data_IF_897713170468
#
_entry.id   IF_897713170468
#
_cell.length_a   1.000
_cell.length_b   1.000
_cell.length_c   1.000
_cell.angle_alpha   90.00
_cell.angle_beta   90.00
_cell.angle_gamma   90.00
#
_symmetry.space_group_name_H-M   'P 1'
#
loop_
_entity.id
_entity.type
_entity.pdbx_description
1 polymer ?
#
# COMPACT_ATOMS: atom_id res chain seq x y z
N UNK A 1 -16.58 -27.85 -3.52
CA UNK A 1 -15.88 -28.44 -2.73
C UNK A 1 -16.61 -30.35 -2.35
N UNK A 2 -15.68 -30.83 -1.99
CA UNK A 2 -15.51 -32.38 -1.79
C UNK A 2 -15.93 -32.39 -0.21
N UNK A 3 -16.40 -33.15 0.75
CA UNK A 3 -17.06 -33.66 1.45
C UNK A 3 -16.37 -34.94 1.46
N UNK A 4 -15.49 -35.29 2.77
CA UNK A 4 -15.33 -37.49 3.32
C UNK A 4 -15.41 -37.17 4.63
N UNK A 5 -16.32 -38.19 5.14
CA UNK A 5 -16.71 -38.63 6.38
C UNK A 5 -16.27 -39.91 6.45
N UNK A 6 -15.18 -39.86 7.73
CA UNK A 6 -14.95 -41.90 7.71
C UNK A 6 -14.87 -42.71 9.50
N UNK A 7 -15.84 -43.03 10.09
CA UNK A 7 -15.79 -43.35 11.06
C UNK A 7 -14.40 -44.15 11.24
N UNK A 8 -13.94 -43.89 12.60
CA UNK A 8 -12.92 -44.29 13.12
C UNK A 8 -13.17 -45.94 14.12
N UNK A 9 -12.71 -46.84 13.98
CA UNK A 9 -13.25 -48.21 14.62
C UNK A 9 -11.98 -48.53 15.40
N UNK A 10 -11.81 -47.56 16.58
CA UNK A 10 -10.19 -48.38 17.59
C UNK A 10 -10.59 -47.82 19.37
N UNK A 11 -9.66 -47.49 19.90
CA UNK A 11 -9.40 -46.84 21.32
C UNK A 11 -10.33 -45.24 21.20
N UNK A 12 -10.42 -44.38 20.04
CA UNK A 12 -11.27 -43.21 20.23
C UNK A 12 -12.21 -43.61 19.08
N UNK A 13 -13.48 -43.68 19.03
CA UNK A 13 -14.42 -43.67 18.34
C UNK A 13 -15.15 -42.46 18.33
N UNK A 14 -14.57 -41.82 16.88
CA UNK A 14 -15.22 -41.21 16.11
C UNK A 14 -15.39 -40.68 14.46
N UNK A 15 -15.35 -39.42 14.34
CA UNK A 15 -15.66 -39.02 13.07
C UNK A 15 -14.90 -38.46 12.45
N UNK A 16 -13.70 -38.81 11.46
CA UNK A 16 -12.71 -37.79 10.64
C UNK A 16 -13.99 -37.28 9.58
N UNK A 17 -13.20 -36.23 9.30
CA UNK A 17 -13.66 -35.04 8.31
C UNK A 17 -12.39 -34.80 7.52
N UNK A 18 -12.66 -34.75 6.05
CA UNK A 18 -11.75 -34.10 5.56
C UNK A 18 -12.80 -33.62 4.01
N UNK A 19 -12.03 -31.73 4.22
CA UNK A 19 -12.97 -30.99 3.29
C UNK A 19 -11.99 -30.80 2.36
N UNK A 20 -12.18 -30.77 1.20
CA UNK A 20 -10.80 -30.76 -0.25
C UNK A 20 -11.85 -29.66 -1.28
N UNK A 21 -10.73 -28.05 -1.46
CA UNK A 21 -11.49 -27.84 -2.33
C UNK A 21 -10.95 -27.96 -3.82
N UNK A 22 -11.88 -28.64 -4.72
CA UNK A 22 -12.12 -29.12 -5.81
C UNK A 22 -12.28 -27.96 -7.06
N UNK A 23 -13.26 -27.36 -7.00
CA UNK A 23 -13.35 -26.31 -7.92
C UNK A 23 -14.49 -25.28 -7.10
N UNK A 24 -14.51 -23.75 -7.57
CA UNK A 24 -15.24 -23.11 -6.85
C UNK A 24 -14.30 -21.75 -6.22
N UNK A 25 -14.92 -21.23 -6.23
CA UNK A 25 -14.52 -20.04 -4.89
C UNK A 25 -14.18 -20.40 -3.89
N UNK A 26 -12.59 -19.68 -3.69
CA UNK A 26 -12.27 -20.16 -2.49
C UNK A 26 -12.78 -19.69 -0.79
N UNK A 27 -13.26 -18.19 -1.05
CA UNK A 27 -13.91 -17.60 0.47
C UNK A 27 -14.71 -18.33 0.69
N UNK A 28 -16.10 -18.62 -0.38
CA UNK A 28 -17.24 -19.81 0.27
C UNK A 28 -16.81 -21.09 0.60
N UNK A 29 -15.56 -21.46 0.05
CA UNK A 29 -15.36 -22.80 0.63
C UNK A 29 -14.69 -22.61 1.83
N UNK A 30 -13.62 -21.81 1.97
CA UNK A 30 -13.23 -21.65 3.43
C UNK A 30 -14.33 -21.11 4.71
N UNK A 31 -15.16 -20.32 4.03
CA UNK A 31 -16.70 -20.45 4.91
C UNK A 31 -17.25 -21.55 5.26
N UNK A 32 -17.72 -21.94 4.55
CA UNK A 32 -18.43 -23.44 4.66
C UNK A 32 -17.49 -24.69 5.20
N UNK A 33 -16.36 -24.65 5.34
CA UNK A 33 -15.12 -25.47 5.49
C UNK A 33 -14.97 -25.29 6.74
N UNK A 34 -15.29 -24.19 7.68
CA UNK A 34 -15.09 -23.50 8.71
C UNK A 34 -16.10 -23.96 9.82
N UNK A 35 -17.47 -23.99 9.02
CA UNK A 35 -18.49 -24.25 9.95
C UNK A 35 -19.33 -25.43 9.83
N UNK A 36 -18.58 -26.27 9.04
CA UNK A 36 -18.34 -28.01 9.03
C UNK A 36 -17.46 -28.33 9.79
N UNK A 37 -16.24 -27.69 10.31
CA UNK A 37 -15.64 -28.27 11.21
C UNK A 37 -15.98 -28.29 12.46
N UNK A 38 -16.34 -26.62 12.87
CA UNK A 38 -16.63 -25.99 14.08
C UNK A 38 -18.11 -26.96 14.49
N UNK A 39 -18.77 -27.39 13.41
CA UNK A 39 -20.03 -27.99 13.85
C UNK A 39 -19.58 -29.88 14.19
N UNK A 40 -18.65 -30.19 13.71
CA UNK A 40 -18.22 -31.49 13.90
C UNK A 40 -16.93 -31.38 15.45
N UNK A 41 -16.77 -30.32 15.65
CA UNK A 41 -16.52 -30.06 17.37
C UNK A 41 -17.58 -30.10 18.31
N UNK A 42 -18.83 -29.87 17.66
CA UNK A 42 -19.55 -29.56 18.08
C UNK A 42 -20.22 -27.91 19.02
N UNK A 43 -18.84 -27.13 18.67
CA UNK A 43 -18.51 -25.35 18.62
C UNK A 43 -19.84 -24.68 18.21
N UNK A 44 -20.32 -25.10 16.58
CA UNK A 44 -21.09 -24.66 16.09
C UNK A 44 -22.60 -24.16 16.91
N UNK A 45 -22.70 -23.06 17.21
CA UNK A 45 -24.02 -22.29 17.83
C UNK A 45 -25.23 -21.65 16.57
N UNK A 46 -25.62 -22.70 16.25
CA UNK A 46 -26.16 -22.23 15.13
C UNK A 46 -27.45 -21.40 15.29
N UNK A 47 -28.07 -21.11 16.81
CA UNK A 47 -28.83 -20.01 16.89
C UNK A 47 -28.04 -18.55 17.42
N UNK A 48 -26.77 -18.83 17.38
CA UNK A 48 -26.02 -17.32 17.81
C UNK A 48 -25.03 -17.08 16.23
N UNK A 49 -25.28 -17.75 15.18
CA UNK A 49 -24.48 -17.79 14.16
C UNK A 49 -26.10 -16.88 13.04
N UNK A 50 -27.21 -17.30 13.71
CA UNK A 50 -28.58 -17.06 12.92
C UNK A 50 -28.82 -15.66 13.94
N UNK A 51 -28.38 -15.28 14.86
CA UNK A 51 -28.57 -13.79 15.72
C UNK A 51 -28.03 -12.72 15.22
N UNK A 52 -26.56 -13.85 15.61
CA UNK A 52 -25.68 -12.34 14.63
C UNK A 52 -25.40 -11.80 13.06
N UNK A 53 -26.07 -12.88 12.18
CA UNK A 53 -25.70 -12.66 10.44
C UNK A 53 -27.42 -12.35 10.10
N UNK A 54 -28.02 -12.27 10.74
CA UNK A 54 -29.95 -12.84 10.45
C UNK A 54 -30.26 -13.93 9.75
N UNK A 55 -31.29 -14.26 9.47
CA UNK A 55 -31.70 -15.27 8.35
C UNK A 55 -30.72 -15.65 7.33
N UNK A 56 -30.19 -14.72 6.58
CA UNK A 56 -29.57 -14.56 5.82
C UNK A 56 -28.21 -14.97 5.66
N UNK A 57 -27.54 -15.91 6.11
CA UNK A 57 -25.74 -15.44 6.41
C UNK A 57 -25.09 -14.77 5.27
N UNK A 58 -25.74 -15.17 3.85
CA UNK A 58 -24.63 -14.84 2.41
C UNK A 58 -25.11 -13.02 2.51
N UNK A 59 -25.55 -12.34 3.19
CA UNK A 59 -26.12 -11.22 2.92
C UNK A 59 -24.55 -10.17 3.42
N UNK A 60 -24.15 -11.03 5.01
CA UNK A 60 -22.70 -9.87 5.51
C UNK A 60 -21.81 -9.75 4.74
N UNK A 61 -21.30 -10.77 4.14
CA UNK A 61 -20.34 -11.29 2.86
C UNK A 61 -20.73 -10.40 0.98
N UNK A 62 -22.30 -10.70 1.08
CA UNK A 62 -22.47 -10.17 -0.03
C UNK A 62 -23.18 -8.76 0.26
N UNK A 63 -23.01 -7.94 1.05
CA UNK A 63 -23.31 -6.43 1.22
C UNK A 63 -21.73 -5.57 1.15
N UNK A 64 -20.77 -6.68 1.55
CA UNK A 64 -19.40 -5.91 1.10
C UNK A 64 -19.33 -5.99 -0.34
N UNK A 65 -19.13 -7.13 -1.06
CA UNK A 65 -18.98 -7.31 -2.29
C UNK A 65 -20.35 -6.66 -3.48
N UNK A 66 -21.50 -6.69 -2.74
CA UNK A 66 -22.70 -5.95 -3.37
C UNK A 66 -22.64 -4.49 -3.37
N UNK A 67 -21.73 -4.09 -2.38
CA UNK A 67 -21.31 -2.35 -2.60
C UNK A 67 -20.20 -2.42 -3.17
N UNK A 68 -19.59 -3.48 -4.17
CA UNK A 68 -18.44 -3.28 -4.81
C UNK A 68 -19.00 -3.80 -6.15
N UNK A 69 -19.89 -4.63 -6.31
CA UNK A 69 -20.82 -4.77 -7.68
C UNK A 69 -21.44 -3.69 -7.75
N UNK A 70 -22.43 -2.98 -6.69
CA UNK A 70 -23.35 -1.95 -7.23
C UNK A 70 -22.67 -0.75 -7.52
N UNK A 71 -21.24 -0.36 -7.61
CA UNK A 71 -20.50 0.81 -7.66
C UNK A 71 -20.41 0.74 -9.25
N UNK A 72 -21.65 0.87 -10.13
CA UNK A 72 -21.39 1.36 -11.38
C UNK A 72 -22.63 2.00 -11.87
N UNK A 73 -23.33 2.47 -10.42
CA UNK A 73 -24.28 3.71 -10.46
C UNK A 73 -23.75 5.03 -9.74
N UNK A 74 -24.27 5.99 -10.63
CA UNK A 74 -23.80 7.64 -10.55
C UNK A 74 -22.87 7.84 -9.02
N UNK A 75 -21.68 8.25 -9.27
CA UNK A 75 -20.93 7.99 -8.19
C UNK A 75 -21.16 9.65 -7.85
N UNK A 76 -21.39 9.57 -6.88
CA UNK A 76 -21.49 10.86 -5.64
C UNK A 76 -19.87 10.71 -5.03
N UNK A 77 -19.14 11.98 -5.20
CA UNK A 77 -17.52 11.93 -5.00
C UNK A 77 -17.14 11.39 -3.76
N UNK A 78 -18.24 11.44 -2.37
CA UNK A 78 -18.13 11.45 -1.47
C UNK A 78 -18.08 9.65 -0.72
N UNK A 79 -18.89 8.84 -2.18
CA UNK A 79 -19.17 7.67 -2.19
C UNK A 79 -17.79 7.13 -2.29
N UNK A 80 -17.06 7.59 -3.95
CA UNK A 80 -15.30 7.20 -3.99
C UNK A 80 -14.48 7.18 -2.75
N UNK A 81 -14.45 8.93 -2.40
CA UNK A 81 -13.65 8.63 -0.43
C UNK A 81 -13.75 7.50 0.37
N UNK A 82 -15.06 6.72 0.67
CA UNK A 82 -15.38 5.32 1.33
C UNK A 82 -15.00 4.81 1.00
N UNK A 83 -15.27 4.35 -0.56
CA UNK A 83 -14.65 3.26 -1.26
C UNK A 83 -13.35 3.14 -1.54
N UNK A 84 -12.58 4.36 -1.27
CA UNK A 84 -10.83 4.28 -1.54
C UNK A 84 -10.53 4.03 -0.03
N UNK A 85 -10.93 4.42 1.04
CA UNK A 85 -10.72 4.12 2.41
C UNK A 85 -11.01 2.44 2.74
N UNK A 86 -11.88 1.80 2.62
CA UNK A 86 -12.55 0.30 2.57
C UNK A 86 -11.75 -0.48 1.78
N UNK A 87 -11.27 0.10 0.89
CA UNK A 87 -10.11 -0.76 -0.36
C UNK A 87 -8.73 -1.11 0.42
N UNK A 88 -8.39 0.46 1.11
CA UNK A 88 -7.11 0.56 2.09
C UNK A 88 -7.16 -0.77 3.37
N UNK A 89 -8.10 -0.54 3.57
CA UNK A 89 -8.66 -1.67 4.97
C UNK A 89 -8.67 -2.93 4.75
N UNK A 90 -9.31 -3.00 3.61
CA UNK A 90 -8.82 -4.59 3.17
C UNK A 90 -7.51 -4.79 2.82
N UNK A 91 -6.65 -3.64 2.55
CA UNK A 91 -5.60 -4.47 1.88
C UNK A 91 -4.47 -4.19 3.78
N UNK A 92 -4.83 -3.86 4.46
CA UNK A 92 -4.75 -3.55 5.94
C UNK A 92 -4.46 -4.87 6.18
N UNK A 93 -5.97 -5.30 6.06
CA UNK A 93 -6.71 -6.71 7.34
C UNK A 93 -5.63 -8.18 6.40
N UNK A 94 -5.17 -8.27 5.13
CA UNK A 94 -4.43 -8.51 4.56
C UNK A 94 -2.81 -8.79 4.75
N UNK A 95 -2.71 -7.79 4.72
CA UNK A 95 -1.12 -7.05 5.01
C UNK A 95 -0.97 -7.47 6.48
N UNK A 96 -1.28 -7.49 7.82
CA UNK A 96 -1.48 -8.13 9.09
C UNK A 96 -1.69 -9.33 9.33
N UNK A 97 -2.21 -10.23 8.16
CA UNK A 97 -1.93 -11.72 8.74
C UNK A 97 -0.62 -12.25 8.74
N UNK A 98 -0.50 -13.41 9.43
CA UNK A 98 0.12 -14.04 9.77
C UNK A 98 1.01 -14.64 7.96
N UNK A 99 0.26 -15.24 7.38
CA UNK A 99 0.71 -15.74 5.90
C UNK A 99 0.88 -15.08 5.26
N UNK A 100 2.26 -15.52 4.68
CA UNK A 100 2.97 -14.99 3.67
C UNK A 100 2.28 -14.62 2.05
N UNK A 101 1.22 -15.28 1.82
CA UNK A 101 0.64 -15.59 0.78
C UNK A 101 -0.16 -13.67 0.74
N UNK A 102 -0.54 -13.93 1.73
CA UNK A 102 -2.02 -13.21 2.72
C UNK A 102 -1.22 -11.79 2.44
N UNK A 103 0.27 -11.55 3.03
CA UNK A 103 0.64 -10.71 2.83
C UNK A 103 1.42 -10.02 1.98
N UNK A 104 1.30 -10.53 0.73
CA UNK A 104 1.54 -10.60 -0.38
C UNK A 104 0.65 -9.98 -1.02
N UNK A 105 -0.40 -10.48 -1.28
CA UNK A 105 -1.81 -10.32 -1.59
C UNK A 105 -2.27 -8.67 -1.01
N UNK A 106 -1.98 -8.23 -0.14
CA UNK A 106 -2.00 -6.81 0.36
C UNK A 106 -1.12 -5.58 0.16
N UNK A 107 0.04 -6.26 0.04
CA UNK A 107 0.90 -5.76 -1.24
C UNK A 107 0.61 -5.28 -2.73
N UNK A 108 0.34 -6.45 -2.95
CA UNK A 108 0.09 -6.37 -4.45
C UNK A 108 -2.17 -5.40 -4.68
N UNK A 109 -2.54 -5.51 -4.03
CA UNK A 109 -3.76 -4.87 -3.67
C UNK A 109 -3.42 -3.02 -3.36
N UNK A 110 -2.46 -2.63 -2.62
CA UNK A 110 -2.05 -1.25 -2.62
C UNK A 110 -1.33 -1.34 -3.58
N UNK A 111 -0.32 -1.90 -4.79
CA UNK A 111 0.16 -1.36 -5.58
C UNK A 111 -0.68 -1.02 -6.69
N UNK A 112 -2.31 -2.12 -7.10
CA UNK A 112 -2.95 -1.68 -7.44
C UNK A 112 -3.74 -0.31 -7.34
N UNK A 113 -4.15 -0.01 -6.05
CA UNK A 113 -4.58 1.16 -5.37
C UNK A 113 -4.02 2.36 -5.18
N UNK A 114 -2.18 2.66 -5.81
CA UNK A 114 -1.66 3.48 -6.03
C UNK A 114 -1.22 3.88 -7.32
N UNK A 115 -1.62 3.06 -8.39
CA UNK A 115 -1.85 2.91 -9.79
C UNK A 115 -2.81 3.94 -9.93
N UNK A 116 -2.62 5.37 -10.40
CA UNK A 116 -3.65 6.45 -10.51
C UNK A 116 -4.74 5.52 -12.07
N UNK A 117 -3.95 5.02 -13.22
CA UNK A 117 -4.16 4.03 -14.07
C UNK A 117 -5.32 2.91 -14.23
N UNK A 118 -5.06 2.37 -12.96
CA UNK A 118 -5.79 0.95 -12.36
C UNK A 118 -7.14 1.27 -11.77
N UNK A 119 -6.72 2.33 -11.01
CA UNK A 119 -7.83 2.67 -10.01
C UNK A 119 -8.90 3.42 -9.52
N UNK A 120 -7.96 4.76 -10.57
CA UNK A 120 -8.40 6.31 -10.83
C UNK A 120 -7.59 7.05 -9.79
N UNK A 121 -7.59 8.73 -10.03
CA UNK A 121 -6.69 9.45 -9.97
C UNK A 121 -7.06 9.57 -8.08
N UNK A 122 -8.52 9.63 -7.65
CA UNK A 122 -9.14 10.05 -6.09
C UNK A 122 -8.62 8.86 -5.43
N UNK A 123 -9.06 7.88 -5.64
CA UNK A 123 -8.41 6.44 -4.95
C UNK A 123 -6.92 6.53 -5.11
N UNK A 124 -6.11 6.26 -6.20
CA UNK A 124 -4.60 6.68 -5.99
C UNK A 124 -3.91 7.66 -4.77
N UNK A 125 -4.71 8.74 -5.33
CA UNK A 125 -4.29 9.98 -4.10
C UNK A 125 -4.56 9.45 -2.90
N UNK A 126 -5.96 8.76 -2.57
CA UNK A 126 -5.74 9.00 -0.99
C UNK A 126 -5.31 7.37 -0.30
N UNK A 127 -4.82 6.69 -1.25
CA UNK A 127 -3.91 5.48 -0.94
C UNK A 127 -2.45 5.90 -1.00
N UNK A 128 -2.25 6.63 -1.61
CA UNK A 128 -1.02 7.24 -1.48
C UNK A 128 -0.78 7.89 -0.34
N UNK A 129 -1.54 8.80 -0.13
CA UNK A 129 -1.18 9.39 1.37
C UNK A 129 -1.35 8.56 2.85
N UNK A 130 -2.29 7.73 3.06
CA UNK A 130 -1.75 6.60 3.55
C UNK A 130 -0.42 5.70 3.80
N UNK A 131 0.02 5.42 2.40
CA UNK A 131 1.42 5.16 2.49
C UNK A 131 2.14 5.52 2.53
N UNK A 132 2.43 7.61 2.72
CA UNK A 132 3.12 8.26 3.07
C UNK A 132 3.19 8.37 4.39
N UNK A 133 2.17 9.24 4.60
CA UNK A 133 1.59 9.65 6.10
C UNK A 133 1.13 8.61 6.64
N UNK A 134 0.55 8.01 6.75
CA UNK A 134 0.00 6.34 7.91
C UNK A 134 -1.32 7.61 7.97
N UNK A 135 -2.36 8.52 7.52
CA UNK A 135 -3.35 9.28 7.40
C UNK A 135 -4.10 9.40 5.84
N UNK A 136 -5.62 9.80 6.27
CA UNK A 136 -6.13 9.83 5.35
C UNK A 136 -6.57 11.19 5.02
N UNK A 137 -6.32 11.86 6.37
CA UNK A 137 -6.93 13.36 6.30
C UNK A 137 -6.35 14.25 5.67
N UNK A 138 -6.87 15.05 5.34
CA UNK A 138 -6.46 16.53 3.91
C UNK A 138 -6.94 16.21 2.82
N UNK A 139 -7.85 15.19 2.38
CA UNK A 139 -7.94 14.48 1.30
C UNK A 139 -9.25 15.65 0.83
N UNK A 140 -10.56 15.71 1.77
CA UNK A 140 -11.85 16.00 1.77
C UNK A 140 -11.56 18.04 1.35
N UNK A 141 -11.75 17.77 -0.09
CA UNK A 141 -11.46 19.20 -0.49
C UNK A 141 -13.05 19.93 -0.10
N UNK A 142 -14.05 19.31 -0.11
CA UNK A 142 -15.36 19.59 -0.42
C UNK A 142 -16.61 19.50 1.27
N UNK A 143 -16.14 18.91 1.99
CA UNK A 143 -17.50 19.41 3.61
C UNK A 143 -17.00 20.78 3.73
N UNK A 144 -17.66 21.57 3.10
CA UNK A 144 -17.68 23.19 4.36
C UNK A 144 -18.47 23.08 5.25
N UNK A 145 -18.63 21.93 5.89
CA UNK A 145 -19.53 21.32 6.82
C UNK A 145 -18.91 20.95 8.23
N UNK A 146 -18.27 21.77 9.19
CA UNK A 146 -17.76 20.88 10.22
C UNK A 146 -18.66 19.88 10.42
N UNK A 147 -18.02 18.83 9.87
CA UNK A 147 -18.68 17.37 10.01
C UNK A 147 -17.88 16.70 12.01
N UNK A 148 -18.93 16.39 12.48
CA UNK A 148 -18.64 15.51 13.79
C UNK A 148 -17.66 14.70 13.31
N UNK A 149 -16.85 14.75 13.69
CA UNK A 149 -15.25 14.19 13.57
C UNK A 149 -15.78 12.22 14.09
N UNK A 150 -16.08 11.79 12.84
CA UNK A 150 -16.04 10.38 12.61
C UNK A 150 -15.01 10.19 12.88
N UNK A 151 -14.64 9.60 14.05
CA UNK A 151 -13.50 9.14 14.81
C UNK A 151 -13.25 7.82 13.38
N UNK A 152 -12.68 7.89 12.51
CA UNK A 152 -11.74 6.86 11.38
C UNK A 152 -10.67 6.22 12.52
N UNK A 153 -10.64 5.35 13.00
CA UNK A 153 -9.67 4.87 13.65
C UNK A 153 -8.39 4.59 12.17
N UNK A 154 -7.24 5.49 12.42
CA UNK A 154 -6.25 5.73 11.82
C UNK A 154 -5.07 4.40 12.29
N UNK A 155 -5.58 4.00 13.34
CA UNK A 155 -4.15 2.91 12.98
C UNK A 155 -3.82 1.84 12.23
N UNK A 156 -4.88 1.38 11.22
CA UNK A 156 -4.64 0.98 10.17
C UNK A 156 -3.94 1.28 8.81
N UNK A 157 -4.23 2.80 9.04
CA UNK A 157 -2.68 3.22 8.15
C UNK A 157 -1.62 3.97 8.72
N UNK A 158 -1.29 3.45 9.93
CA UNK A 158 -0.26 3.49 10.55
C UNK A 158 0.81 2.65 9.87
N UNK A 159 -0.10 1.48 10.55
CA UNK A 159 0.35 0.05 10.48
C UNK A 159 1.07 -0.63 8.96
N UNK A 160 0.13 0.06 8.01
CA UNK A 160 0.44 0.52 6.49
C UNK A 160 2.04 0.83 6.36
N UNK A 161 1.70 1.87 6.59
CA UNK A 161 2.79 3.03 6.29
C UNK A 161 4.17 2.37 7.26
N UNK A 162 4.11 1.72 8.55
CA UNK A 162 5.23 0.93 8.85
C UNK A 162 5.92 0.47 8.27
N UNK A 163 4.76 -0.79 7.73
CA UNK A 163 5.26 -2.03 7.21
C UNK A 163 5.54 -1.84 5.88
N UNK A 164 5.35 -0.72 5.14
CA UNK A 164 6.21 -0.55 3.87
C UNK A 164 7.53 0.06 4.42
N UNK A 165 7.73 1.35 5.08
CA UNK A 165 8.91 1.48 5.82
C UNK A 165 9.56 0.55 6.48
N UNK A 166 9.63 -0.76 7.11
CA UNK A 166 9.98 -1.74 7.53
C UNK A 166 10.23 -2.61 6.42
N UNK A 167 9.46 -3.31 5.21
CA UNK A 167 9.97 -3.96 3.95
C UNK A 167 10.57 -3.21 3.09
N UNK A 168 10.86 -1.81 3.27
CA UNK A 168 11.86 -0.98 2.25
C UNK A 168 13.08 -1.19 3.07
N UNK A 169 13.02 -0.73 4.30
CA UNK A 169 14.27 -0.19 4.74
C UNK A 169 14.87 -1.32 5.74
N UNK A 170 14.65 -1.93 5.85
CA UNK A 170 15.21 -3.52 6.87
C UNK A 170 14.80 -4.61 5.73
N UNK A 171 13.92 -4.83 5.10
CA UNK A 171 13.44 -6.25 4.16
C UNK A 171 12.98 -7.08 5.66
N UNK A 172 12.06 -6.30 6.33
CA UNK A 172 11.85 -7.22 7.18
C UNK A 172 10.10 -6.91 7.51
N UNK A 173 9.28 -7.81 7.99
CA UNK A 173 7.86 -7.58 8.19
C UNK A 173 7.32 -8.29 9.02
N UNK A 174 6.31 -7.30 10.44
CA UNK A 174 6.34 -7.90 11.76
C UNK A 174 7.77 -7.35 12.85
N UNK A 175 6.93 -7.86 14.10
CA UNK A 175 7.93 -7.90 15.14
C UNK A 175 8.78 -9.18 15.78
N UNK A 176 9.83 -9.63 14.82
CA UNK A 176 10.39 -10.73 14.89
C UNK A 176 11.20 -10.96 15.67
N UNK A 177 10.22 -11.98 16.68
CA UNK A 177 10.73 -12.59 17.93
C UNK A 177 12.16 -13.38 18.02
N UNK A 178 13.81 -13.04 18.46
CA UNK A 178 15.07 -13.11 18.37
C UNK A 178 14.94 -14.75 19.13
N UNK A 179 14.11 -15.79 18.27
CA UNK A 179 14.56 -17.03 18.49
C UNK A 179 15.11 -17.58 17.59
N UNK A 180 16.10 -17.71 17.79
CA UNK A 180 17.63 -18.75 16.91
C UNK A 180 16.90 -20.14 16.00
N UNK A 181 16.12 -19.58 14.95
CA UNK A 181 15.95 -21.14 13.87
C UNK A 181 16.69 -20.54 12.39
N UNK A 182 18.14 -21.20 12.80
CA UNK A 182 19.62 -21.61 11.64
C UNK A 182 18.64 -22.22 10.39
N UNK A 183 17.83 -22.57 10.38
CA UNK A 183 17.33 -24.19 9.49
C UNK A 183 16.37 -23.69 8.69
N UNK A 184 15.69 -22.67 8.51
CA UNK A 184 14.29 -22.80 7.93
C UNK A 184 14.53 -21.23 6.99
N UNK A 185 15.75 -20.29 6.90
CA UNK A 185 16.55 -18.87 6.15
C UNK A 185 16.39 -18.84 4.77
N UNK A 186 16.22 -19.87 4.38
CA UNK A 186 16.16 -20.28 2.67
C UNK A 186 15.22 -20.02 1.84
N UNK A 187 13.89 -21.03 2.27
CA UNK A 187 12.27 -20.42 1.44
C UNK A 187 12.00 -18.79 2.11
N UNK A 188 12.20 -18.27 3.37
CA UNK A 188 11.77 -17.06 3.65
C UNK A 188 12.51 -15.55 3.01
N UNK A 189 13.83 -15.91 2.92
CA UNK A 189 14.42 -14.86 1.86
C UNK A 189 13.82 -14.82 0.96
N UNK A 190 13.48 -15.57 -0.33
CA UNK A 190 13.04 -15.37 -1.67
C UNK A 190 11.49 -14.32 -1.08
N UNK A 191 10.68 -14.94 -0.45
CA UNK A 191 9.15 -14.34 -0.12
C UNK A 191 9.52 -13.03 0.47
N UNK A 192 10.57 -12.75 1.43
CA UNK A 192 10.68 -11.33 1.54
C UNK A 192 11.45 -10.56 0.59
N UNK A 193 12.44 -11.08 -0.41
CA UNK A 193 12.52 -10.16 -1.39
C UNK A 193 11.24 -10.41 -2.61
N UNK A 194 10.59 -10.80 -2.76
CA UNK A 194 9.04 -10.29 -3.12
C UNK A 194 8.27 -9.05 -2.52
N UNK A 195 8.44 -9.78 -1.05
CA UNK A 195 7.32 -8.51 -0.70
C UNK A 195 8.48 -6.91 -0.49
N UNK A 196 9.82 -7.57 -0.27
CA UNK A 196 10.23 -5.76 -0.70
C UNK A 196 10.46 -4.93 -1.86
N UNK A 197 10.34 -6.04 -3.46
CA UNK A 197 9.88 -5.36 -4.01
C UNK A 197 8.80 -5.00 -5.09
N UNK A 198 7.31 -5.31 -4.03
CA UNK A 198 6.11 -4.85 -3.96
C UNK A 198 6.16 -3.59 -3.68
N UNK A 199 6.70 -3.43 -2.04
CA UNK A 199 6.65 -2.48 -0.65
C UNK A 199 7.41 -1.17 -1.80
N UNK A 200 8.39 -1.78 -2.70
CA UNK A 200 9.40 -0.35 -3.31
C UNK A 200 8.28 0.05 -4.73
N UNK A 201 7.23 -0.84 -4.95
CA UNK A 201 6.89 -0.47 -6.22
C UNK A 201 5.43 0.62 -5.62
N UNK A 202 4.75 -0.08 -4.48
CA UNK A 202 3.84 0.43 -3.40
C UNK A 202 4.43 2.43 -3.25
N UNK A 203 5.61 1.92 -2.77
CA UNK A 203 5.75 3.67 -2.57
C UNK A 203 6.42 4.60 -3.66
N UNK A 204 6.73 3.65 -4.98
CA UNK A 204 6.85 4.86 -6.11
C UNK A 204 6.08 4.93 -6.95
N UNK A 205 4.80 4.43 -6.43
CA UNK A 205 3.98 4.63 -7.29
C UNK A 205 3.30 5.84 -6.43
N UNK A 206 3.46 5.91 -4.73
CA UNK A 206 2.69 6.75 -3.87
C UNK A 206 3.32 8.19 -4.00
N UNK A 207 4.63 7.84 -4.25
CA UNK A 207 5.15 9.00 -4.14
C UNK A 207 5.18 9.70 -6.08
N UNK A 208 5.24 9.37 -7.02
CA UNK A 208 4.51 9.45 -8.23
C UNK A 208 3.67 10.15 -8.54
N UNK A 209 2.58 10.25 -7.48
CA UNK A 209 1.16 10.42 -7.68
C UNK A 209 1.48 12.14 -6.90
N UNK A 210 1.98 11.97 -5.87
CA UNK A 210 2.24 13.20 -4.96
C UNK A 210 2.63 14.19 -5.90
N UNK A 211 3.73 13.72 -6.43
CA UNK A 211 5.03 15.03 -7.37
C UNK A 211 3.91 15.00 -8.62
N UNK A 212 2.76 14.35 -9.36
CA UNK A 212 1.84 15.14 -9.74
C UNK A 212 0.65 15.31 -9.59
N UNK A 213 0.27 15.94 -8.47
CA UNK A 213 -0.62 16.32 -7.75
C UNK A 213 -1.06 17.84 -8.11
N UNK A 214 0.04 19.08 -8.08
CA UNK A 214 -0.18 20.25 -8.08
C UNK A 214 -0.63 20.45 -9.97
N UNK A 215 -0.26 19.56 -10.47
CA UNK A 215 -0.48 19.50 -12.32
C UNK A 215 -1.93 19.20 -12.51
N UNK A 216 -2.58 18.60 -11.57
CA UNK A 216 -3.91 17.86 -11.95
C UNK A 216 -5.36 18.80 -11.15
N UNK A 217 -4.55 19.57 -10.19
CA UNK A 217 -5.68 21.14 -9.19
C UNK A 217 -5.60 22.02 -10.62
N UNK A 218 -4.76 22.43 -11.41
CA UNK A 218 -4.64 23.67 -12.42
C UNK A 218 -5.60 23.37 -13.33
N UNK A 219 -5.62 21.55 -13.77
CA UNK A 219 -6.50 21.81 -15.11
C UNK A 219 -7.63 21.68 -15.10
N UNK A 220 -8.67 21.77 -13.38
CA UNK A 220 -10.00 21.74 -13.86
C UNK A 220 -10.53 23.05 -13.81
N UNK A 221 -9.73 24.43 -13.52
CA UNK A 221 -10.25 25.61 -13.63
C UNK A 221 -10.57 26.39 -14.85
N UNK A 222 -10.12 25.75 -15.67
CA UNK A 222 -10.54 26.10 -17.30
C UNK A 222 -11.79 26.19 -18.23
N UNK A 223 -13.06 25.47 -17.38
CA UNK A 223 -14.37 25.30 -18.16
C UNK A 223 -15.60 25.83 -17.45
N UNK A 224 -15.72 26.54 -16.25
CA UNK A 224 -16.64 27.58 -15.72
C UNK A 224 -16.46 28.89 -16.21
N UNK A 225 -17.31 29.20 -17.01
CA UNK A 225 -17.35 30.64 -17.22
C UNK A 225 -18.60 31.51 -16.74
N UNK A 226 -18.92 30.98 -15.42
CA UNK A 226 -20.09 31.68 -14.28
C UNK A 226 -19.65 32.75 -13.77
N UNK A 227 -20.38 33.88 -13.86
CA UNK A 227 -19.98 35.24 -13.05
C UNK A 227 -19.30 35.04 -12.02
N UNK A 228 -18.35 35.71 -11.43
CA UNK A 228 -17.54 35.90 -10.08
C UNK A 228 -19.05 36.26 -9.20
N UNK A 229 -19.35 35.51 -8.09
CA UNK A 229 -19.41 35.28 -6.87
C UNK A 229 -18.25 35.01 -6.22
N UNK A 230 -17.84 35.94 -4.50
CA UNK A 230 -16.70 36.31 -3.96
C UNK A 230 -16.74 34.71 -3.47
N UNK A 231 -15.95 33.77 -3.93
CA UNK A 231 -15.65 32.82 -2.68
C UNK A 231 -15.11 32.95 -1.64
N UNK A 232 -15.50 32.57 -0.54
CA UNK A 232 -14.40 32.92 0.75
C UNK A 232 -13.15 32.04 0.55
N UNK A 233 -12.12 33.13 1.03
CA UNK A 233 -10.43 32.73 0.35
C UNK A 233 -10.41 31.64 2.22
N UNK A 234 -11.26 31.14 2.77
CA UNK A 234 -10.80 29.34 3.69
C UNK A 234 -10.98 28.52 3.04
N UNK A 235 -10.23 28.17 1.66
CA UNK A 235 -10.05 26.99 1.23
C UNK A 235 -8.53 26.69 2.17
N UNK A 236 -8.84 25.92 3.30
CA UNK A 236 -7.72 25.06 3.90
C UNK A 236 -6.30 24.45 3.09
N UNK A 237 -5.37 25.09 3.18
CA UNK A 237 -3.95 24.88 2.28
C UNK A 237 -4.11 23.44 2.29
N UNK A 238 -4.38 22.65 1.25
CA UNK A 238 -4.01 21.71 1.21
C UNK A 238 -2.50 21.38 0.91
N UNK A 239 -2.25 20.56 1.53
CA UNK A 239 -0.80 19.88 1.74
C UNK A 239 -0.07 20.04 0.26
N UNK A 240 1.41 20.87 0.42
CA UNK A 240 1.93 20.67 -0.95
C UNK A 240 3.03 19.41 -1.15
N UNK A 241 2.85 18.78 -2.51
CA UNK A 241 3.94 18.14 -2.93
C UNK A 241 5.16 18.07 -2.07
N UNK A 242 5.52 19.58 -2.01
CA UNK A 242 6.96 19.56 -1.23
C UNK A 242 6.47 19.57 0.42
N UNK A 243 5.59 19.34 0.83
CA UNK A 243 5.13 19.67 2.36
C UNK A 243 5.22 18.15 2.70
N UNK A 244 4.35 17.26 1.79
CA UNK A 244 3.95 16.07 2.03
C UNK A 244 5.33 14.80 1.72
N UNK A 245 6.51 15.38 0.69
CA UNK A 245 6.90 14.48 0.52
C UNK A 245 8.49 15.45 1.93
N UNK A 246 8.44 16.50 2.44
CA UNK A 246 9.47 16.42 3.86
C UNK A 246 9.02 16.03 4.82
N UNK A 247 7.81 15.64 5.16
CA UNK A 247 7.31 15.37 6.14
C UNK A 247 7.42 14.01 6.63
N UNK A 248 6.87 12.97 5.39
CA UNK A 248 7.75 11.79 4.75
C UNK A 248 9.22 11.62 4.94
N UNK A 249 9.62 12.08 4.47
CA UNK A 249 11.61 12.16 5.14
C UNK A 249 11.50 11.78 6.65
N UNK A 250 11.20 13.30 7.14
CA UNK A 250 11.04 13.74 8.73
C UNK A 250 10.49 12.38 9.64
N UNK A 251 9.34 12.16 9.24
CA UNK A 251 9.09 10.42 10.00
C UNK A 251 9.46 9.37 9.77
N UNK A 252 9.98 9.24 8.28
CA UNK A 252 10.99 8.63 7.93
C UNK A 252 12.12 8.19 9.05
N UNK A 253 12.64 8.93 9.08
CA UNK A 253 14.05 8.97 10.11
C UNK A 253 13.74 8.34 11.33
N UNK A 254 12.97 8.80 12.22
CA UNK A 254 12.15 8.59 13.18
C UNK A 254 11.85 7.19 13.41
N UNK A 255 10.97 6.65 12.50
CA UNK A 255 11.06 5.36 12.43
C UNK A 255 11.89 4.91 12.70
N UNK A 256 13.23 5.10 11.66
CA UNK A 256 14.65 4.41 11.98
C UNK A 256 15.07 4.23 13.38
N UNK A 257 14.68 4.75 14.31
CA UNK A 257 14.93 5.02 15.63
C UNK A 257 16.35 5.85 15.85
N UNK A 258 16.54 6.92 14.49
CA UNK A 258 17.73 7.41 14.69
C UNK A 258 19.06 6.84 14.32
N UNK A 259 18.92 6.19 14.15
CA UNK A 259 19.53 4.88 12.74
C UNK A 259 20.44 5.76 11.91
N UNK A 260 21.15 6.67 11.35
CA UNK A 260 21.42 6.96 10.44
C UNK A 260 21.80 5.95 9.39
N UNK A 261 22.33 4.86 9.20
CA UNK A 261 22.20 3.89 8.39
C UNK A 261 21.79 2.99 7.93
N UNK A 262 20.30 3.39 8.22
CA UNK A 262 18.68 3.39 7.90
C UNK A 262 17.98 4.08 7.41
N UNK A 263 18.33 5.37 6.96
CA UNK A 263 17.44 6.72 6.44
C UNK A 263 17.15 6.13 5.06
N UNK A 264 15.78 6.14 4.62
CA UNK A 264 15.26 6.04 3.69
C UNK A 264 15.83 6.17 2.07
N UNK A 265 16.11 7.60 1.89
CA UNK A 265 17.11 8.08 1.24
C UNK A 265 18.71 7.01 0.66
N UNK A 266 19.03 6.87 2.09
CA UNK A 266 20.39 5.82 2.44
C UNK A 266 19.76 4.53 1.15
N UNK A 267 18.94 3.87 2.15
CA UNK A 267 18.44 2.78 1.23
C UNK A 267 18.35 2.82 -0.25
N UNK A 268 17.57 3.49 -0.93
CA UNK A 268 16.90 3.94 -2.01
C UNK A 268 18.35 4.00 -2.55
N UNK A 269 19.40 5.02 -2.56
CA UNK A 269 20.56 5.11 -3.09
C UNK A 269 21.38 3.45 -2.87
N UNK A 270 21.29 3.10 -1.94
CA UNK A 270 22.21 2.01 -1.75
C UNK A 270 21.24 0.96 -2.88
N UNK A 271 20.13 0.50 -2.96
CA UNK A 271 19.20 -0.35 -4.25
C UNK A 271 19.67 0.17 -5.58
N UNK A 272 19.20 1.41 -5.63
CA UNK A 272 19.77 1.90 -6.87
C UNK A 272 21.60 1.44 -6.98
N UNK A 273 22.20 1.69 -6.55
CA UNK A 273 23.80 0.73 -6.91
C UNK A 273 23.82 -0.44 -6.93
N UNK A 274 22.75 -0.95 -6.53
CA UNK A 274 22.77 -2.61 -6.71
C UNK A 274 21.93 -3.16 -8.30
N UNK A 275 21.94 -1.59 -8.88
CA UNK A 275 21.78 -1.99 -10.55
C UNK A 275 21.95 -3.34 -11.37
N UNK A 276 23.38 -3.39 -11.26
CA UNK A 276 24.01 -4.80 -11.92
C UNK A 276 23.10 -6.04 -11.49
N UNK A 277 22.89 -6.37 -10.10
CA UNK A 277 22.71 -7.55 -9.49
C UNK A 277 20.83 -8.00 -9.96
N UNK A 278 20.07 -6.73 -8.87
CA UNK A 278 18.84 -6.27 -9.03
C UNK A 278 18.43 -4.98 -9.85
N UNK A 279 18.23 -5.49 -11.50
CA UNK A 279 17.91 -3.64 -12.05
C UNK A 279 15.93 -3.32 -11.73
N UNK A 280 15.70 -4.33 -11.46
CA UNK A 280 13.94 -3.86 -10.92
C UNK A 280 14.37 -3.12 -10.08
N UNK A 281 14.80 -3.47 -8.74
CA UNK A 281 14.68 -3.00 -7.87
C UNK A 281 15.45 -1.52 -7.74
N UNK A 282 16.35 -1.25 -8.64
CA UNK A 282 17.08 -0.22 -9.33
C UNK A 282 16.46 1.32 -9.64
N UNK A 283 15.27 0.51 -10.52
CA UNK A 283 14.14 0.96 -10.96
C UNK A 283 13.53 1.79 -10.52
N UNK A 284 12.69 0.74 -9.48
CA UNK A 284 11.83 1.43 -8.60
C UNK A 284 12.34 2.55 -7.53
N UNK A 285 13.83 2.54 -7.23
CA UNK A 285 14.51 3.25 -6.23
C UNK A 285 15.03 4.12 -7.36
N UNK A 286 15.15 4.01 -8.64
CA UNK A 286 15.09 5.64 -9.03
C UNK A 286 14.06 5.89 -9.50
N UNK A 287 12.89 5.87 -9.37
CA UNK A 287 11.62 6.42 -9.63
C UNK A 287 11.57 6.80 -8.10
N UNK A 288 11.87 6.58 -7.06
CA UNK A 288 11.25 6.92 -5.95
C UNK A 288 12.10 8.56 -5.49
N UNK A 289 13.52 8.34 -6.34
CA UNK A 289 14.48 9.08 -5.85
C UNK A 289 14.16 10.12 -6.33
N UNK A 290 13.31 10.02 -8.22
CA UNK A 290 13.09 11.41 -9.37
C UNK A 290 11.74 12.18 -8.30
N UNK A 291 10.58 11.09 -8.33
CA UNK A 291 9.79 11.68 -7.37
C UNK A 291 10.20 12.75 -6.31
N UNK A 292 10.79 11.96 -5.22
CA UNK A 292 11.04 13.10 -3.84
C UNK A 292 12.30 14.37 -4.44
N UNK A 293 13.16 14.08 -5.13
CA UNK A 293 14.00 15.16 -5.49
C UNK A 293 12.95 16.35 -6.26
N UNK A 294 12.22 15.83 -7.31
CA UNK A 294 10.94 16.39 -7.73
C UNK A 294 10.15 17.65 -7.35
N UNK A 295 9.90 16.87 -5.74
CA UNK A 295 8.68 17.23 -5.10
C UNK A 295 9.58 18.42 -3.87
N UNK A 296 10.65 18.27 -3.30
CA UNK A 296 11.40 18.90 -2.06
C UNK A 296 12.80 19.28 -2.17
N UNK A 297 13.26 20.28 -2.36
CA UNK A 297 14.19 20.80 -2.47
C UNK A 297 15.53 20.03 -1.42
N UNK A 298 14.46 19.87 -0.09
CA UNK A 298 15.69 19.11 0.59
C UNK A 298 15.73 17.78 0.65
N UNK A 299 14.81 16.99 0.06
CA UNK A 299 15.00 15.84 -0.40
C UNK A 299 15.99 16.15 -1.40
N UNK A 300 16.39 16.67 -2.52
CA UNK A 300 17.63 16.72 -3.62
C UNK A 300 18.74 17.24 -2.75
N UNK A 301 19.21 17.96 -2.00
CA UNK A 301 19.96 18.62 -1.24
C UNK A 301 20.71 16.91 -0.18
N UNK A 302 19.50 16.60 0.16
CA UNK A 302 19.77 15.27 0.95
C UNK A 302 20.53 14.33 0.22
N UNK A 303 20.12 14.11 -0.81
CA UNK A 303 19.86 13.31 -1.89
C UNK A 303 21.65 13.05 -2.76
N UNK A 304 22.06 14.55 -2.86
CA UNK A 304 23.58 15.46 -3.14
C UNK A 304 24.12 15.08 -2.46
N UNK A 305 24.16 14.50 -0.72
CA UNK A 305 25.14 14.81 0.18
C UNK A 305 25.50 13.24 0.54
N UNK A 306 24.48 12.32 0.35
CA UNK A 306 24.50 11.14 0.10
C UNK A 306 25.37 10.76 -1.24
N UNK A 307 25.43 11.30 -1.95
CA UNK A 307 26.28 10.91 -3.25
C UNK A 307 26.10 10.16 -4.45
N UNK A 308 24.27 10.72 -4.46
CA UNK A 308 23.56 9.78 -5.14
C UNK A 308 24.16 10.13 -6.80
N UNK A 309 24.93 11.49 -6.69
CA UNK A 309 25.14 11.47 -8.26
C UNK A 309 25.95 10.54 -8.86
N UNK A 310 26.62 9.92 -8.14
CA UNK A 310 28.08 8.96 -8.59
C UNK A 310 26.84 7.49 -8.80
N UNK A 311 26.44 7.47 -8.30
CA UNK A 311 25.47 6.42 -7.68
C UNK A 311 24.76 6.42 -9.38
N UNK A 312 23.99 7.10 -9.64
CA UNK A 312 22.94 6.94 -10.57
C UNK A 312 23.63 7.13 -11.92
N UNK A 313 24.76 7.82 -12.06
CA UNK A 313 25.60 7.77 -13.08
C UNK A 313 26.07 6.31 -13.63
N UNK A 314 26.45 5.83 -12.55
CA UNK A 314 26.66 4.34 -12.32
C UNK A 314 25.61 2.86 -12.77
N UNK A 315 24.40 3.62 -12.56
CA UNK A 315 23.62 2.67 -12.87
C UNK A 315 22.54 3.46 -14.15
N UNK A 316 22.79 4.34 -14.34
CA UNK A 316 22.54 4.79 -16.03
C UNK A 316 23.47 4.12 -16.72
N UNK A 317 25.03 3.89 -16.82
CA UNK A 317 25.25 3.29 -17.62
C UNK A 317 25.67 1.75 -17.85
N UNK A 318 24.70 1.55 -16.47
CA UNK A 318 24.19 -0.18 -16.59
C UNK A 318 22.70 -0.33 -17.34
N UNK A 319 21.75 0.89 -17.04
CA UNK A 319 20.40 0.96 -17.73
C UNK A 319 21.45 1.13 -19.27
N UNK A 320 21.99 1.75 -19.95
CA UNK A 320 22.04 1.88 -21.39
C UNK A 320 22.81 0.52 -22.02
N UNK A 321 23.32 -0.51 -21.13
CA UNK A 321 23.64 -1.76 -21.68
C UNK A 321 22.54 -2.67 -21.68
N UNK A 322 21.76 -2.62 -20.71
CA UNK A 322 21.37 -4.00 -20.24
C UNK A 322 19.64 -3.56 -20.16
N UNK A 323 18.62 -2.42 -19.78
CA UNK A 323 17.70 -2.21 -19.30
C UNK A 323 17.24 -0.55 -19.40
N UNK A 324 16.38 -0.41 -20.48
CA UNK A 324 16.32 0.92 -20.86
C UNK A 324 14.97 1.38 -19.67
N UNK A 325 14.53 0.62 -19.45
CA UNK A 325 13.33 1.67 -18.13
C UNK A 325 14.21 1.95 -17.36
N UNK A 326 15.17 1.29 -16.81
CA UNK A 326 16.43 1.65 -15.89
C UNK A 326 16.97 3.26 -16.34
N UNK A 327 17.16 2.98 -17.50
CA UNK A 327 18.09 4.31 -18.00
C UNK A 327 17.76 5.67 -17.90
N UNK A 328 16.02 5.25 -18.56
CA UNK A 328 15.42 6.83 -18.75
C UNK A 328 15.37 7.55 -17.18
N UNK A 329 14.84 6.27 -16.05
CA UNK A 329 14.15 6.90 -14.91
C UNK A 329 15.63 7.54 -14.09
N UNK A 330 16.66 7.14 -14.36
CA UNK A 330 18.24 7.21 -13.75
C UNK A 330 18.28 8.77 -14.44
N UNK A 331 18.16 8.64 -15.91
CA UNK A 331 18.11 10.44 -16.58
C UNK A 331 17.51 11.10 -16.47
N UNK A 332 15.85 10.87 -15.83
CA UNK A 332 15.10 12.02 -15.15
C UNK A 332 15.85 12.53 -13.59
N UNK A 333 16.42 11.08 -12.63
CA UNK A 333 16.92 11.56 -11.41
C UNK A 333 18.35 12.59 -11.63
N UNK A 334 18.73 12.30 -12.81
CA UNK A 334 20.17 13.45 -13.01
C UNK A 334 19.90 14.71 -13.32
N UNK A 335 18.80 14.53 -14.17
CA UNK A 335 17.90 15.97 -14.62
C UNK A 335 18.20 16.90 -13.21
N UNK A 336 17.08 16.24 -12.47
CA UNK A 336 15.92 16.76 -10.80
C UNK A 336 17.60 16.82 -10.47
N UNK A 337 18.93 16.08 -9.88
CA UNK A 337 20.59 16.69 -9.06
C UNK A 337 20.77 17.66 -9.97
N UNK A 338 21.11 17.75 -11.47
CA UNK A 338 21.82 19.00 -11.69
C UNK A 338 21.43 20.17 -11.70
N UNK A 339 19.58 20.56 -11.54
CA UNK A 339 19.07 21.66 -11.21
C UNK A 339 19.60 22.50 -10.45
N UNK A 340 19.94 23.26 -10.58
CA UNK A 340 20.46 24.36 -9.56
C UNK A 340 19.58 24.88 -8.93
N UNK A 341 19.45 25.02 -7.41
CA UNK A 341 18.13 25.98 -7.13
C UNK A 341 18.50 27.67 -7.63
N UNK A 342 17.35 28.03 -7.96
CA UNK A 342 16.86 28.77 -8.42
C UNK A 342 17.26 29.61 -7.09
N UNK A 343 17.68 30.60 -6.69
CA UNK A 343 17.12 31.31 -5.07
C UNK A 343 16.16 32.52 -5.48
#
# INVERSE_FOLDING_TARGET
MYLSLWKTSGNQEGIVIEIQRRKGDSIHFHKYSRCILDAAVGELNMKELIQKNGDDIDIVYTKKIDRLLNLETERDAETETDNAVVAVEIAHGLLMKDRMDARQLGLESLCLLTDPRKTGNRTALIASHVVLLGTAKGMDCNSLEPEEDLIVDETPFQEIRESILSLVQFRRIGEECDYDHEAEACSEDEHITVLHNLALAVLANALDVISKQDSLLDGDSSLSSTPEEEVPTNRRRLDTSESISERFLDESLECSGGSEDKEIMKTLISELGKANLKPHNACLSAKCLKSLCRASNKARSRAKELGAKTVVQTALDVGARTHLKLERECSHVMTELTQTNSE
#
